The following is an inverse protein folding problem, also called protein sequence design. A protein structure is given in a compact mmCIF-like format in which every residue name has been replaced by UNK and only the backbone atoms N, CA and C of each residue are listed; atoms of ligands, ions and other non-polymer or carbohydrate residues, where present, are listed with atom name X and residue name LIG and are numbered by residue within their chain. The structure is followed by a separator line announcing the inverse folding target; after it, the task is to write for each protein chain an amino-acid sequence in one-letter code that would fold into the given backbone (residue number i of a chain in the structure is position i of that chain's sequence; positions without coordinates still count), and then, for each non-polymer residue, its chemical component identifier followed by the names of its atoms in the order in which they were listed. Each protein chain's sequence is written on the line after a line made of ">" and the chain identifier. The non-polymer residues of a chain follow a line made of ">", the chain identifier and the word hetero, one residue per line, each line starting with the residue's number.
data_IF_431615686013
#
_entry.id   IF_431615686013
#
_cell.length_a   1.000
_cell.length_b   1.000
_cell.length_c   1.000
_cell.angle_alpha   90.00
_cell.angle_beta   90.00
_cell.angle_gamma   90.00
#
_symmetry.space_group_name_H-M   'P 1'
#
loop_
_entity.id
_entity.type
_entity.pdbx_description
1 polymer ?
#
# COMPACT_ATOMS: atom_id res chain seq x y z
N UNK A 1 -73.42 -76.89 -4.04
CA UNK A 1 -71.75 -76.88 -3.65
C UNK A 1 -70.71 -77.80 -4.81
N UNK A 2 -71.77 -78.67 -5.48
CA UNK A 2 -71.00 -79.20 -6.21
C UNK A 2 -70.24 -78.97 -7.65
N UNK A 3 -70.66 -78.36 -7.90
CA UNK A 3 -70.22 -76.95 -8.67
C UNK A 3 -68.97 -76.32 -9.13
N UNK A 4 -68.85 -76.08 -7.33
CA UNK A 4 -67.79 -75.55 -6.99
C UNK A 4 -66.35 -76.08 -7.20
N UNK A 5 -66.88 -77.43 -6.47
CA UNK A 5 -65.75 -78.61 -6.16
C UNK A 5 -64.95 -79.11 -7.18
N UNK A 6 -66.13 -79.29 -8.68
CA UNK A 6 -65.53 -79.27 -9.75
C UNK A 6 -64.79 -78.84 -10.25
N UNK A 7 -64.87 -77.23 -10.38
CA UNK A 7 -64.28 -75.98 -11.21
C UNK A 7 -62.28 -76.12 -10.50
N UNK A 8 -62.33 -76.43 -9.33
CA UNK A 8 -60.97 -76.68 -8.42
C UNK A 8 -60.19 -77.85 -9.14
N UNK A 9 -60.58 -78.71 -9.31
CA UNK A 9 -60.37 -80.58 -9.46
C UNK A 9 -59.71 -80.37 -10.63
N UNK A 10 -60.13 -79.51 -11.73
CA UNK A 10 -59.57 -79.54 -13.37
C UNK A 10 -58.52 -78.99 -13.41
N UNK A 11 -57.97 -77.97 -12.37
CA UNK A 11 -56.82 -77.00 -12.22
C UNK A 11 -55.58 -77.65 -12.26
N UNK A 12 -54.89 -78.04 -13.10
CA UNK A 12 -53.61 -78.53 -12.90
C UNK A 12 -52.71 -77.63 -12.18
N UNK A 13 -52.60 -77.74 -10.52
CA UNK A 13 -52.53 -76.76 -9.50
C UNK A 13 -51.05 -76.45 -9.66
N UNK A 14 -49.99 -77.58 -10.30
CA UNK A 14 -48.81 -78.14 -10.20
C UNK A 14 -48.04 -76.48 -11.33
N UNK A 15 -48.53 -76.76 -12.67
CA UNK A 15 -48.33 -75.73 -13.49
C UNK A 15 -48.24 -74.63 -12.72
N UNK A 16 -49.66 -73.82 -12.14
CA UNK A 16 -49.47 -73.07 -11.76
C UNK A 16 -48.80 -72.22 -10.58
N UNK A 17 -48.89 -73.56 -9.91
CA UNK A 17 -47.69 -73.48 -8.65
C UNK A 17 -46.07 -72.92 -9.17
N UNK A 18 -45.70 -74.09 -10.40
CA UNK A 18 -44.76 -74.02 -10.81
C UNK A 18 -44.37 -72.26 -11.25
N UNK A 19 -45.41 -71.86 -12.05
CA UNK A 19 -45.66 -70.84 -12.97
C UNK A 19 -45.45 -69.00 -12.14
N UNK A 20 -46.21 -69.11 -11.07
CA UNK A 20 -46.17 -68.23 -9.92
C UNK A 20 -44.76 -68.38 -9.17
N UNK A 21 -44.30 -69.53 -9.03
CA UNK A 21 -42.74 -69.46 -8.06
C UNK A 21 -41.73 -68.91 -8.54
N UNK A 22 -41.47 -69.46 -10.32
CA UNK A 22 -40.93 -69.19 -11.32
C UNK A 22 -40.95 -67.54 -11.47
N UNK A 23 -41.97 -67.39 -11.57
CA UNK A 23 -41.98 -65.51 -11.74
C UNK A 23 -41.16 -64.95 -10.84
N UNK A 24 -41.83 -65.20 -9.56
CA UNK A 24 -41.50 -64.78 -8.86
C UNK A 24 -40.54 -64.31 -8.14
N UNK A 25 -39.32 -65.53 -8.47
CA UNK A 25 -37.81 -65.81 -8.30
C UNK A 25 -37.37 -65.00 -9.31
N UNK A 26 -37.77 -65.20 -10.92
CA UNK A 26 -37.67 -64.10 -11.63
C UNK A 26 -37.53 -62.36 -11.06
N UNK A 27 -38.69 -62.42 -11.01
CA UNK A 27 -38.61 -60.99 -10.37
C UNK A 27 -38.03 -59.97 -9.13
N UNK A 28 -37.77 -61.29 -8.26
CA UNK A 28 -37.16 -61.15 -7.04
C UNK A 28 -35.72 -61.06 -7.75
N UNK A 29 -34.69 -61.84 -8.52
CA UNK A 29 -33.59 -61.75 -9.22
C UNK A 29 -33.15 -60.37 -10.12
N UNK A 30 -34.83 -60.34 -10.76
CA UNK A 30 -34.76 -58.72 -11.77
C UNK A 30 -34.42 -57.67 -10.64
N UNK A 31 -35.11 -57.62 -9.60
CA UNK A 31 -35.27 -56.59 -8.54
C UNK A 31 -33.83 -56.36 -7.91
N UNK A 32 -32.93 -57.73 -7.33
CA UNK A 32 -31.60 -57.91 -6.60
C UNK A 32 -30.80 -57.45 -7.87
N UNK A 33 -30.61 -57.68 -9.20
CA UNK A 33 -29.89 -57.13 -9.91
C UNK A 33 -30.12 -55.74 -10.27
N UNK A 34 -31.40 -54.77 -10.48
CA UNK A 34 -31.60 -53.97 -10.77
C UNK A 34 -30.86 -52.65 -9.82
N UNK A 35 -31.63 -53.30 -8.02
CA UNK A 35 -31.39 -52.50 -6.74
C UNK A 35 -29.60 -52.73 -6.86
N UNK A 36 -28.70 -53.37 -7.25
CA UNK A 36 -27.41 -53.86 -7.38
C UNK A 36 -26.99 -52.84 -8.37
N UNK A 37 -27.37 -52.55 -9.50
CA UNK A 37 -26.96 -51.80 -10.53
C UNK A 37 -27.00 -50.67 -10.51
N UNK A 38 -28.27 -50.42 -10.11
CA UNK A 38 -28.60 -48.95 -9.64
C UNK A 38 -28.02 -48.31 -8.28
N UNK A 39 -27.49 -49.42 -7.28
CA UNK A 39 -26.62 -48.90 -6.25
C UNK A 39 -25.25 -48.72 -6.72
N UNK A 40 -24.73 -49.19 -7.34
CA UNK A 40 -23.38 -48.96 -8.11
C UNK A 40 -23.13 -47.71 -8.69
N UNK A 41 -24.27 -47.13 -9.47
CA UNK A 41 -24.25 -46.37 -10.44
C UNK A 41 -24.32 -45.11 -9.07
N UNK A 42 -25.38 -44.76 -8.29
CA UNK A 42 -25.53 -43.88 -7.12
C UNK A 42 -24.27 -43.65 -6.45
N UNK A 43 -23.46 -45.23 -5.69
CA UNK A 43 -22.07 -45.10 -5.21
C UNK A 43 -21.23 -44.19 -6.01
N UNK A 44 -21.01 -44.78 -7.35
CA UNK A 44 -20.24 -44.16 -7.81
C UNK A 44 -20.56 -42.01 -8.36
N UNK A 45 -21.26 -42.07 -8.67
CA UNK A 45 -21.61 -40.48 -9.09
C UNK A 45 -21.49 -40.13 -7.38
N UNK A 46 -21.74 -40.78 -6.34
CA UNK A 46 -21.83 -39.95 -5.14
C UNK A 46 -20.31 -40.34 -4.69
N UNK A 47 -19.25 -40.71 -5.30
CA UNK A 47 -17.61 -40.88 -5.03
C UNK A 47 -16.89 -39.90 -5.67
N UNK A 48 -17.86 -39.53 -7.02
CA UNK A 48 -17.35 -38.89 -8.14
C UNK A 48 -17.89 -37.52 -7.43
N UNK A 49 -18.79 -37.00 -7.11
CA UNK A 49 -19.21 -35.61 -6.56
C UNK A 49 -18.33 -35.31 -5.38
N UNK A 50 -18.14 -36.22 -4.53
CA UNK A 50 -17.32 -36.21 -3.33
C UNK A 50 -15.72 -35.71 -3.87
N UNK A 51 -15.49 -36.29 -4.77
CA UNK A 51 -13.86 -35.96 -5.22
C UNK A 51 -14.08 -34.78 -5.75
N UNK A 52 -14.65 -34.13 -6.59
CA UNK A 52 -14.71 -32.87 -7.05
C UNK A 52 -15.20 -31.65 -6.19
N UNK A 53 -15.91 -32.35 -5.08
CA UNK A 53 -16.36 -31.44 -3.89
C UNK A 53 -14.93 -31.29 -3.07
N UNK A 54 -14.21 -31.59 -2.91
CA UNK A 54 -12.67 -31.81 -2.08
C UNK A 54 -11.40 -31.21 -2.80
N UNK A 55 -11.55 -31.44 -4.19
CA UNK A 55 -11.20 -31.04 -5.32
C UNK A 55 -11.49 -29.39 -5.14
N UNK A 56 -12.70 -29.30 -5.70
CA UNK A 56 -12.86 -27.59 -5.05
C UNK A 56 -12.94 -27.16 -3.65
N UNK A 57 -12.81 -27.46 -2.70
CA UNK A 57 -12.57 -26.85 -1.47
C UNK A 57 -10.84 -26.94 -1.41
N UNK A 58 -10.06 -27.75 -1.97
CA UNK A 58 -8.91 -27.82 -2.18
C UNK A 58 -8.30 -26.88 -2.65
N UNK A 59 -8.90 -26.22 -4.05
CA UNK A 59 -8.48 -25.04 -4.73
C UNK A 59 -8.89 -24.02 -4.08
N UNK A 60 -9.95 -23.83 -3.64
CA UNK A 60 -10.61 -22.28 -3.02
C UNK A 60 -9.52 -22.17 -1.72
N UNK A 61 -9.14 -23.63 -0.79
CA UNK A 61 -8.45 -23.08 0.05
C UNK A 61 -6.73 -22.93 -0.18
N UNK A 62 -6.76 -23.48 -1.20
CA UNK A 62 -4.81 -22.50 -1.72
C UNK A 62 -4.94 -21.32 -2.38
N UNK A 63 -6.50 -20.94 -2.92
CA UNK A 63 -6.30 -19.60 -3.24
C UNK A 63 -6.56 -18.87 -2.26
N UNK A 64 -7.20 -18.87 -1.23
CA UNK A 64 -7.36 -18.68 0.46
C UNK A 64 -5.86 -18.10 0.84
N UNK A 65 -4.81 -19.06 1.03
CA UNK A 65 -3.50 -19.17 1.59
C UNK A 65 -2.83 -17.94 0.71
N UNK A 66 -2.72 -18.49 -0.59
CA UNK A 66 -2.20 -17.30 -1.51
C UNK A 66 -2.53 -15.98 -1.37
N UNK A 67 -4.00 -15.62 -0.87
CA UNK A 67 -4.14 -14.09 -0.70
C UNK A 67 -4.11 -13.75 0.49
N UNK A 68 -4.05 -14.45 1.21
CA UNK A 68 -3.29 -13.90 2.68
C UNK A 68 -2.27 -13.72 2.81
N UNK A 69 -1.46 -14.63 2.29
CA UNK A 69 -0.02 -14.28 2.41
C UNK A 69 0.92 -12.90 1.49
N UNK A 70 -0.19 -12.73 0.13
CA UNK A 70 0.17 -11.68 -0.78
C UNK A 70 -0.29 -10.59 -0.20
N UNK A 71 -1.28 -10.61 0.71
CA UNK A 71 -1.85 -9.86 1.78
C UNK A 71 -0.66 -9.05 2.34
N UNK A 72 -0.04 -10.26 3.71
CA UNK A 72 0.65 -10.35 4.71
C UNK A 72 2.00 -9.66 3.75
N UNK A 73 2.37 -10.10 2.73
CA UNK A 73 3.57 -9.47 2.18
C UNK A 73 3.17 -7.80 1.77
N UNK A 74 1.76 -7.25 1.28
CA UNK A 74 1.80 -5.75 0.83
C UNK A 74 1.55 -5.43 2.00
N UNK A 75 1.13 -5.57 2.92
CA UNK A 75 0.76 -4.80 4.41
C UNK A 75 2.43 -4.52 5.15
N UNK A 76 2.94 -5.31 5.47
CA UNK A 76 4.28 -5.66 5.59
C UNK A 76 5.08 -4.47 4.96
N UNK A 77 4.82 -4.26 3.47
CA UNK A 77 5.50 -3.09 3.12
C UNK A 77 5.20 -1.68 3.27
N UNK A 78 3.86 -1.90 3.66
CA UNK A 78 3.24 -0.48 3.74
C UNK A 78 4.04 -0.41 5.26
N UNK A 79 3.57 -1.09 6.23
CA UNK A 79 4.36 -0.60 7.64
C UNK A 79 6.17 -0.22 7.80
N UNK A 80 6.18 -0.37 6.24
CA UNK A 80 7.90 -0.22 6.12
C UNK A 80 8.03 1.40 5.36
N UNK A 81 7.12 1.62 4.56
CA UNK A 81 6.73 2.67 3.51
C UNK A 81 6.48 3.82 4.04
N UNK A 82 5.20 3.86 4.93
CA UNK A 82 4.69 4.87 5.27
C UNK A 82 5.65 5.36 6.40
N UNK A 83 5.68 5.41 7.12
CA UNK A 83 6.24 5.60 8.15
C UNK A 83 8.14 6.27 7.55
N UNK A 84 8.32 5.78 6.55
CA UNK A 84 9.73 6.30 5.74
C UNK A 84 9.03 8.10 4.72
N UNK A 85 7.84 7.43 3.53
CA UNK A 85 7.53 8.50 3.44
C UNK A 85 7.40 10.04 4.18
N UNK A 86 6.35 9.76 5.29
CA UNK A 86 5.71 10.71 6.07
C UNK A 86 7.47 11.52 6.86
N UNK A 87 8.19 10.74 7.03
CA UNK A 87 9.58 11.11 7.85
C UNK A 87 10.12 12.11 6.66
N UNK A 88 10.49 11.72 5.08
CA UNK A 88 11.21 12.41 4.26
C UNK A 88 10.11 13.92 3.70
N UNK A 89 8.97 13.57 3.50
CA UNK A 89 7.72 14.70 3.52
C UNK A 89 8.07 15.63 4.77
N UNK A 90 7.99 15.39 5.97
CA UNK A 90 8.50 16.39 7.27
C UNK A 90 9.56 17.05 7.00
N UNK A 91 10.79 16.21 6.97
CA UNK A 91 11.93 16.72 6.44
C UNK A 91 12.30 17.63 5.27
N UNK A 92 11.67 17.52 4.27
CA UNK A 92 11.02 18.75 3.33
C UNK A 92 10.61 19.47 3.59
N UNK A 93 9.58 19.62 5.03
CA UNK A 93 8.52 20.55 4.62
C UNK A 93 9.62 21.81 5.48
N UNK A 94 10.28 20.92 6.48
CA UNK A 94 11.34 21.87 7.74
C UNK A 94 12.12 22.73 7.42
N UNK A 95 12.88 21.89 6.05
CA UNK A 95 14.10 22.73 5.33
C UNK A 95 13.44 23.77 4.93
N UNK A 96 12.27 23.93 3.36
CA UNK A 96 11.31 24.67 3.51
C UNK A 96 11.16 25.85 4.00
N UNK A 97 10.04 25.45 5.57
CA UNK A 97 10.07 26.42 6.46
C UNK A 97 11.02 27.36 7.03
N UNK A 98 12.13 26.70 6.86
CA UNK A 98 13.27 27.40 7.90
C UNK A 98 13.76 28.38 6.86
N UNK A 99 13.43 28.84 5.34
CA UNK A 99 13.90 29.58 4.65
C UNK A 99 13.56 31.11 5.05
N UNK A 100 12.40 30.63 5.48
CA UNK A 100 11.62 32.29 6.21
C UNK A 100 12.02 32.53 7.62
N UNK A 101 13.37 32.17 7.93
CA UNK A 101 13.97 32.48 9.07
C UNK A 101 13.74 31.80 10.50
N UNK A 102 13.03 30.36 10.21
CA UNK A 102 13.12 29.31 11.88
C UNK A 102 14.59 29.59 12.25
N UNK A 103 15.68 29.77 11.40
CA UNK A 103 17.06 29.47 11.51
C UNK A 103 17.31 30.68 12.37
N UNK A 104 18.51 30.48 13.32
CA UNK A 104 19.46 31.04 13.46
C UNK A 104 20.63 31.49 13.09
N UNK A 105 20.80 32.29 11.97
CA UNK A 105 22.01 32.40 11.45
C UNK A 105 23.05 33.46 12.56
N UNK A 106 24.73 33.21 12.74
CA UNK A 106 25.81 34.18 13.51
C UNK A 106 25.45 34.95 12.37
N UNK A 107 25.27 36.31 13.13
CA UNK A 107 25.77 37.80 12.78
C UNK A 107 27.14 38.00 11.88
N UNK A 108 28.36 37.21 12.11
CA UNK A 108 29.69 37.30 11.91
C UNK A 108 30.04 38.01 12.07
N UNK A 109 29.45 39.25 13.01
CA UNK A 109 29.94 40.51 13.71
C UNK A 109 31.45 40.30 13.91
N UNK A 110 31.67 39.45 14.78
CA UNK A 110 32.71 39.19 15.58
C UNK A 110 33.70 38.30 15.23
N UNK A 111 33.27 37.23 13.78
CA UNK A 111 33.74 36.82 13.03
C UNK A 111 35.32 37.43 12.53
N UNK A 112 36.23 36.74 13.03
CA UNK A 112 37.80 37.19 11.99
C UNK A 112 37.76 36.29 10.89
N UNK A 113 38.39 36.46 9.80
CA UNK A 113 38.98 35.67 8.48
C UNK A 113 39.31 34.22 8.73
N UNK A 114 40.20 33.80 10.00
CA UNK A 114 40.30 32.38 9.67
C UNK A 114 38.92 31.68 10.55
N UNK A 115 38.12 32.38 11.32
CA UNK A 115 36.56 31.58 11.56
C UNK A 115 35.59 31.65 10.60
N UNK A 116 35.61 32.56 9.76
CA UNK A 116 34.65 32.79 8.22
C UNK A 116 35.50 31.67 7.09
N UNK A 117 36.43 31.37 7.21
CA UNK A 117 37.16 30.21 6.19
C UNK A 117 36.48 29.00 7.09
N UNK A 118 36.75 28.57 8.13
CA UNK A 118 36.68 27.73 8.75
C UNK A 118 34.67 27.14 8.71
N UNK A 119 33.91 28.48 8.77
CA UNK A 119 32.48 27.95 8.95
C UNK A 119 32.15 27.47 7.33
N UNK A 120 32.83 28.47 6.27
CA UNK A 120 32.60 28.04 5.15
C UNK A 120 32.75 26.63 4.47
N UNK A 121 34.16 26.45 5.16
CA UNK A 121 34.53 24.92 5.13
C UNK A 121 33.67 24.12 5.57
N UNK A 122 32.81 24.40 6.86
CA UNK A 122 32.19 23.09 7.35
C UNK A 122 30.85 22.80 6.65
N UNK A 123 30.52 24.13 5.61
CA UNK A 123 29.23 23.93 5.34
C UNK A 123 29.22 23.58 3.64
N UNK A 124 30.76 23.24 3.48
CA UNK A 124 31.48 22.65 2.28
C UNK A 124 30.70 23.32 0.99
N UNK A 125 31.57 25.11 1.35
CA UNK A 125 31.79 25.58 0.43
C UNK A 125 32.90 25.33 -0.82
N UNK A 126 32.28 25.88 -1.98
CA UNK A 126 34.06 25.79 -2.71
C UNK A 126 35.01 26.16 -2.32
N UNK A 127 36.12 26.03 -2.58
CA UNK A 127 37.10 26.95 -1.98
C UNK A 127 37.66 28.10 -2.63
N UNK A 128 37.56 28.18 -4.12
CA UNK A 128 37.54 29.08 -5.00
C UNK A 128 36.29 30.57 -3.94
N UNK A 129 34.93 30.08 -3.65
CA UNK A 129 34.15 31.31 -3.19
C UNK A 129 34.69 31.69 -1.65
N UNK A 130 35.28 30.78 -1.19
CA UNK A 130 35.67 30.65 0.91
C UNK A 130 36.64 32.23 -0.06
N UNK A 131 38.01 31.44 -0.82
CA UNK A 131 38.67 32.45 -0.78
C UNK A 131 38.68 34.12 -1.29
N UNK A 132 37.84 33.98 -2.06
CA UNK A 132 36.48 34.90 -2.71
C UNK A 132 36.18 36.47 -1.46
N UNK A 133 35.80 35.46 -0.61
CA UNK A 133 34.87 35.94 0.66
C UNK A 133 36.62 36.75 1.33
N UNK A 134 36.72 35.68 1.64
CA UNK A 134 38.27 35.91 3.21
C UNK A 134 38.85 37.29 2.65
N UNK A 135 39.27 37.08 1.15
CA UNK A 135 39.58 38.56 1.00
C UNK A 135 38.62 39.36 0.53
N UNK A 136 37.57 39.79 0.68
CA UNK A 136 35.98 40.74 0.85
C UNK A 136 36.70 40.92 2.24
N UNK A 137 36.68 40.21 3.20
CA UNK A 137 36.75 40.31 4.65
C UNK A 137 37.87 41.13 5.22
N UNK A 138 38.83 41.11 4.61
CA UNK A 138 40.10 41.94 4.97
C UNK A 138 39.88 43.73 4.37
N UNK A 139 39.23 43.59 3.27
CA UNK A 139 39.06 44.49 2.87
C UNK A 139 37.77 45.72 3.50
N UNK A 140 36.84 44.74 3.19
CA UNK A 140 35.48 45.38 3.53
C UNK A 140 34.88 44.31 4.29
N UNK A 141 34.49 44.27 5.27
CA UNK A 141 34.13 43.45 6.52
C UNK A 141 32.33 43.51 6.48
N UNK A 142 31.44 44.45 6.26
CA UNK A 142 30.23 44.51 5.77
C UNK A 142 30.05 43.87 4.64
N UNK A 143 30.71 44.05 3.38
CA UNK A 143 30.21 43.79 2.08
C UNK A 143 30.41 42.39 2.32
N UNK A 144 31.32 41.89 2.87
CA UNK A 144 31.97 40.18 3.01
C UNK A 144 30.93 39.68 3.89
N UNK A 145 30.25 40.06 5.22
CA UNK A 145 29.20 39.71 5.58
C UNK A 145 27.81 39.29 4.91
N UNK A 146 28.00 40.83 3.80
CA UNK A 146 26.89 40.58 3.38
C UNK A 146 27.08 39.23 2.29
N UNK A 147 27.99 39.53 1.67
CA UNK A 147 28.17 38.03 0.41
C UNK A 147 28.04 36.46 1.12
N UNK A 148 28.40 36.73 2.32
CA UNK A 148 28.16 35.41 2.82
C UNK A 148 26.76 35.37 3.40
N UNK A 149 25.72 36.16 3.51
CA UNK A 149 24.35 35.76 4.20
C UNK A 149 23.85 35.27 2.96
N UNK A 150 23.99 35.90 1.99
CA UNK A 150 23.26 35.82 0.43
C UNK A 150 23.67 34.38 -0.49
N UNK A 151 24.86 34.33 0.00
CA UNK A 151 25.31 32.90 -0.47
C UNK A 151 24.60 31.61 0.37
N UNK A 152 24.66 32.33 1.69
CA UNK A 152 23.80 31.04 2.60
C UNK A 152 22.88 30.51 2.03
N UNK A 153 22.13 31.76 1.86
CA UNK A 153 21.11 31.78 1.23
C UNK A 153 20.60 30.81 -0.12
N UNK A 154 21.56 30.93 -0.77
CA UNK A 154 21.53 29.79 -1.59
C UNK A 154 21.91 28.62 -1.76
N UNK A 155 22.85 28.19 -0.66
CA UNK A 155 23.08 26.76 -0.23
C UNK A 155 21.26 26.23 0.19
N UNK A 156 20.81 26.96 1.57
CA UNK A 156 19.26 26.59 1.90
C UNK A 156 18.31 26.02 0.65
N UNK A 157 18.54 27.04 -0.25
CA UNK A 157 17.46 26.89 -1.22
C UNK A 157 17.44 25.86 -1.84
N UNK A 158 18.89 25.09 -2.39
CA UNK A 158 19.48 23.93 -2.73
C UNK A 158 19.67 22.84 -1.75
N UNK A 159 19.52 22.98 -0.73
CA UNK A 159 19.23 21.83 0.63
C UNK A 159 17.52 21.78 0.38
N UNK A 160 16.69 22.44 0.89
CA UNK A 160 15.23 22.48 0.66
C UNK A 160 14.61 21.47 -1.22
N UNK A 161 15.63 21.93 -2.21
CA UNK A 161 15.28 21.39 -3.60
C UNK A 161 15.43 19.95 -3.13
N UNK A 162 16.51 20.04 -2.56
CA UNK A 162 17.39 18.68 -2.75
C UNK A 162 16.35 17.83 -1.97
N UNK A 163 15.86 17.98 -0.59
CA UNK A 163 15.07 16.97 0.56
C UNK A 163 13.88 17.11 -0.57
N UNK A 164 13.27 18.27 -0.59
CA UNK A 164 12.06 18.20 -2.05
C UNK A 164 12.28 16.70 -2.79
N UNK A 165 12.83 16.58 -2.94
CA UNK A 165 13.31 15.60 -4.72
C UNK A 165 12.97 14.73 -3.68
N UNK A 166 14.49 14.33 -2.52
CA UNK A 166 14.42 12.64 -1.82
C UNK A 166 12.73 12.57 -1.38
N UNK A 167 11.83 13.76 -1.42
CA UNK A 167 10.18 13.14 -0.66
C UNK A 167 9.53 12.54 -2.14
N UNK A 168 9.86 13.36 -3.51
CA UNK A 168 9.47 13.11 -4.52
C UNK A 168 9.93 11.48 -4.78
N UNK A 169 11.10 11.26 -4.73
CA UNK A 169 11.62 10.16 -4.81
C UNK A 169 11.40 8.70 -3.84
N UNK A 170 10.96 9.11 -2.91
CA UNK A 170 10.46 8.25 -2.18
C UNK A 170 8.74 7.96 -2.48
N UNK A 171 8.15 8.54 -3.04
CA UNK A 171 6.95 8.98 -3.44
C UNK A 171 6.65 8.03 -4.64
N UNK A 172 7.18 8.08 -5.20
CA UNK A 172 7.34 7.31 -7.16
C UNK A 172 7.49 6.20 -7.28
N UNK A 173 8.74 5.62 -5.93
CA UNK A 173 9.71 4.60 -6.52
C UNK A 173 8.69 3.32 -5.17
N UNK A 174 7.38 3.55 -4.54
CA UNK A 174 6.65 3.22 -3.32
C UNK A 174 5.25 3.51 -3.95
N UNK A 175 5.23 4.20 -5.66
CA UNK A 175 3.42 4.44 -5.32
C UNK A 175 2.48 3.35 -5.36
N UNK A 176 3.24 1.98 -6.03
CA UNK A 176 2.75 0.63 -5.97
C UNK A 176 2.12 -0.14 -4.59
N UNK A 177 2.87 0.53 -3.58
CA UNK A 177 2.36 0.41 -2.33
C UNK A 177 1.57 1.16 -1.40
N UNK A 178 1.34 2.07 -2.42
CA UNK A 178 0.61 3.33 -1.31
C UNK A 178 -0.95 2.63 -1.81
N UNK A 179 -2.13 3.06 -0.66
CA UNK A 179 -3.69 3.72 -1.36
C UNK A 179 -3.58 4.33 -2.05
N UNK A 180 -4.46 4.65 -3.04
CA UNK A 180 -4.65 5.64 -4.44
C UNK A 180 -5.21 6.86 -2.85
N UNK A 181 -5.64 7.51 -2.08
CA UNK A 181 -5.78 8.13 -0.67
C UNK A 181 -4.74 8.82 -0.56
N UNK A 182 -3.67 7.46 -0.28
CA UNK A 182 -2.33 8.53 0.73
C UNK A 182 -1.37 8.79 -0.68
N UNK A 183 -1.80 7.76 -1.58
CA UNK A 183 -0.81 8.69 -2.76
C UNK A 183 -1.29 9.95 -3.42
N UNK A 184 -2.62 10.10 -3.45
CA UNK A 184 -2.83 11.64 -3.59
C UNK A 184 -2.99 12.55 -2.45
N UNK A 185 -2.92 12.49 -1.17
CA UNK A 185 -2.51 13.05 -0.27
C UNK A 185 -1.00 13.88 -0.07
N UNK A 186 -0.16 12.53 -0.40
CA UNK A 186 1.21 12.61 -0.77
C UNK A 186 1.79 13.54 -1.93
N UNK A 187 1.33 13.34 -2.79
CA UNK A 187 1.25 14.40 -4.29
C UNK A 187 0.77 15.22 -3.98
N UNK A 188 -0.47 15.66 -3.66
CA UNK A 188 -1.00 16.96 -3.09
C UNK A 188 0.35 18.43 -2.24
N UNK A 189 0.59 16.98 -1.15
CA UNK A 189 1.89 17.81 -0.20
C UNK A 189 2.89 18.35 -0.89
N UNK A 190 3.59 17.66 -1.91
CA UNK A 190 4.80 17.60 -2.53
C UNK A 190 4.76 18.89 -3.34
N UNK A 191 3.67 18.86 -3.78
CA UNK A 191 3.03 19.83 -4.96
C UNK A 191 2.85 21.67 -4.14
N UNK A 192 1.99 21.36 -2.70
CA UNK A 192 2.13 22.68 -2.47
C UNK A 192 3.51 22.94 -1.96
N UNK A 193 4.08 21.91 -1.07
CA UNK A 193 5.98 22.06 -0.76
C UNK A 193 6.70 22.84 -2.07
N UNK A 194 6.06 22.87 -3.28
CA UNK A 194 7.45 23.03 -4.25
C UNK A 194 6.50 24.56 -4.55
N UNK A 195 5.37 24.70 -4.84
CA UNK A 195 4.89 26.15 -4.83
C UNK A 195 5.26 27.18 -4.05
N UNK A 196 5.64 26.88 -2.82
CA UNK A 196 6.22 27.05 -1.48
C UNK A 196 7.20 27.72 -1.46
N UNK A 197 8.25 26.79 -1.99
CA UNK A 197 9.73 26.78 -2.56
C UNK A 197 9.92 27.70 -3.12
N UNK A 198 9.41 27.44 -4.39
CA UNK A 198 8.99 28.03 -5.71
C UNK A 198 8.97 29.96 -5.20
N UNK A 199 8.22 30.18 -4.70
CA UNK A 199 7.90 31.41 -3.67
C UNK A 199 8.84 32.15 -3.17
N UNK A 200 9.24 30.87 -2.40
CA UNK A 200 10.83 31.49 -1.78
C UNK A 200 11.98 32.33 -2.44
N UNK A 201 12.23 30.80 -3.43
CA UNK A 201 13.39 31.29 -4.45
C UNK A 201 13.46 32.85 -5.00
N UNK A 202 11.99 33.00 -5.51
CA UNK A 202 11.42 33.78 -6.73
C UNK A 202 11.14 34.85 -6.06
N UNK A 203 11.53 35.61 -4.86
CA UNK A 203 10.54 36.60 -3.81
C UNK A 203 9.44 37.72 -4.29
N UNK A 204 8.47 37.41 -4.57
CA UNK A 204 7.61 38.44 -4.82
C UNK A 204 6.07 39.11 -3.60
N UNK A 205 6.63 40.05 -3.75
CA UNK A 205 5.72 40.50 -2.38
C UNK A 205 3.98 40.29 -2.62
N UNK A 206 3.77 40.03 -3.47
CA UNK A 206 2.57 39.60 -4.06
C UNK A 206 1.72 38.15 -3.49
N UNK A 207 3.05 37.67 -3.44
CA UNK A 207 2.57 35.93 -2.96
C UNK A 207 2.80 35.99 -1.40
N UNK A 208 2.78 36.90 -0.79
CA UNK A 208 2.78 36.81 0.66
C UNK A 208 1.34 36.20 1.54
N UNK A 209 -0.01 36.62 0.94
CA UNK A 209 -0.96 36.00 0.98
C UNK A 209 -0.89 34.64 0.63
N UNK A 210 -0.90 33.99 -0.43
CA UNK A 210 -0.26 32.92 -1.08
C UNK A 210 0.30 32.15 -0.32
N UNK A 211 1.59 32.42 0.32
CA UNK A 211 2.69 31.54 1.08
C UNK A 211 1.63 31.11 2.11
N UNK A 212 1.19 32.32 2.95
CA UNK A 212 0.48 31.76 4.09
C UNK A 212 -0.62 30.69 4.08
N UNK A 213 -1.35 30.82 2.70
CA UNK A 213 -2.72 29.88 2.57
C UNK A 213 -1.71 28.38 2.58
N UNK A 214 -0.69 28.37 1.40
CA UNK A 214 0.36 27.31 0.79
C UNK A 214 0.33 26.31 2.38
N UNK A 215 1.23 27.39 3.67
CA UNK A 215 1.21 26.63 4.86
C UNK A 215 0.53 26.35 5.74
N UNK A 216 -0.84 26.83 5.52
CA UNK A 216 -1.96 26.29 6.20
C UNK A 216 -1.92 24.92 5.63
N UNK A 217 -2.40 25.19 4.59
CA UNK A 217 -2.91 24.04 3.69
C UNK A 217 -1.82 23.14 3.78
N UNK A 218 -0.30 22.97 3.49
CA UNK A 218 0.46 21.60 3.75
C UNK A 218 0.03 21.46 5.20
N UNK A 219 0.43 22.46 6.59
CA UNK A 219 -0.11 21.56 7.93
C UNK A 219 -1.20 21.08 7.82
N UNK A 220 -2.04 21.10 7.04
CA UNK A 220 -2.95 20.28 7.76
C UNK A 220 -3.31 19.14 6.64
N UNK A 221 -2.45 19.07 5.72
CA UNK A 221 -2.18 17.81 4.92
C UNK A 221 -1.51 17.22 5.18
N UNK A 222 -0.87 17.75 6.19
CA UNK A 222 0.43 16.70 7.04
C UNK A 222 -0.47 16.31 7.92
N UNK A 223 -1.81 16.44 8.17
CA UNK A 223 -2.26 16.04 9.39
C UNK A 223 -3.23 14.72 8.63
N UNK A 224 -3.95 15.26 7.68
CA UNK A 224 -4.61 14.01 7.21
C UNK A 224 -3.66 13.05 6.78
N UNK A 225 -2.98 13.36 5.96
CA UNK A 225 -1.56 12.03 5.34
C UNK A 225 -1.41 11.37 6.39
N UNK A 226 -0.92 11.83 7.59
CA UNK A 226 -0.96 11.13 9.02
C UNK A 226 -2.12 10.07 9.38
N UNK A 227 -3.17 11.10 9.78
CA UNK A 227 -4.68 10.21 9.72
C UNK A 227 -5.06 8.87 9.13
N UNK A 228 -4.25 9.42 7.36
CA UNK A 228 -5.24 8.13 6.39
C UNK A 228 -3.97 6.81 6.24
N UNK A 229 -2.72 7.14 6.81
CA UNK A 229 -1.54 6.52 7.24
C UNK A 229 -1.96 5.10 7.91
N UNK A 230 -2.28 6.33 9.48
CA UNK A 230 -2.82 5.66 10.71
C UNK A 230 -3.75 4.74 10.42
N UNK A 231 -4.95 4.93 9.93
CA UNK A 231 -6.16 4.50 9.52
C UNK A 231 -5.57 3.13 8.98
N UNK A 232 -5.55 2.92 8.16
CA UNK A 232 -4.92 1.70 7.28
C UNK A 232 -3.76 0.92 7.45
N UNK A 233 -2.96 1.60 8.24
CA UNK A 233 -2.00 0.77 9.37
C UNK A 233 -2.57 0.35 10.61
N UNK A 234 -3.69 0.69 11.28
CA UNK A 234 -4.67 0.62 12.48
C UNK A 234 -5.46 -1.03 12.20
N UNK A 235 -5.83 -0.99 10.84
CA UNK A 235 -6.62 -2.19 10.67
C UNK A 235 -6.24 -3.58 10.77
N UNK A 236 -6.73 -4.10 12.03
CA UNK A 236 -6.29 -5.86 12.12
C UNK A 236 -7.54 -6.38 11.71
N UNK A 237 -8.96 -5.47 11.08
CA UNK A 237 -10.33 -5.48 11.15
C UNK A 237 -10.61 -5.97 9.76
N UNK A 238 -10.73 -6.68 8.97
CA UNK A 238 -11.15 -6.79 7.54
C UNK A 238 -12.23 -7.78 7.70
N UNK A 239 -13.68 -7.23 7.17
CA UNK A 239 -14.94 -8.08 7.05
C UNK A 239 -14.50 -8.78 5.86
#
# INVERSE_FOLDING_TARGET
>A
MDKFINFFSNINWQTYFSSILTTGVLYFLFQTWAKEGLSFVYKKKFEEFKKELEQHAEKQKLDFQRKIHDFGLYSSKRHEIYPELYKQILIAQSYILSLRGLKSVPTFVEYDSDDIKEYLGQRKVLNGKINEIVEMWERDKERAIKEVNDYMKIIEIQEAKYELSKAREQLWKNELYLSQSVCDAAQQLVKNLSSLLINYEFYEPSLRQENQRLTEAIQQNIVDLKDKMQEELAIGHYE
#
